data_IF_222498469980
#
_entry.id   IF_222498469980
#
_cell.length_a   1.000
_cell.length_b   1.000
_cell.length_c   1.000
_cell.angle_alpha   90.00
_cell.angle_beta   90.00
_cell.angle_gamma   90.00
#
_symmetry.space_group_name_H-M   'P 1'
#
loop_
_entity.id
_entity.type
_entity.pdbx_description
1 polymer ?
#
# COMPACT_ATOMS: atom_id res chain seq x y z
N UNK A 1 7.54 25.13 -39.83
CA UNK A 1 8.28 24.08 -39.03
C UNK A 1 6.80 24.28 -37.82
N UNK A 2 6.23 22.88 -37.68
CA UNK A 2 5.34 22.65 -35.96
C UNK A 2 5.68 23.06 -35.38
N UNK A 3 5.33 24.00 -34.33
CA UNK A 3 6.02 24.54 -33.56
C UNK A 3 5.39 23.47 -32.18
N UNK A 4 5.56 22.08 -31.97
CA UNK A 4 5.24 21.38 -30.84
C UNK A 4 4.93 21.99 -29.69
N UNK A 5 3.82 21.97 -29.30
CA UNK A 5 3.17 22.57 -27.62
C UNK A 5 3.45 21.62 -26.97
N UNK A 6 4.76 22.65 -26.74
CA UNK A 6 5.53 22.27 -25.57
C UNK A 6 4.84 21.66 -23.96
N UNK A 7 3.53 22.49 -23.53
CA UNK A 7 2.63 22.18 -22.52
C UNK A 7 2.38 20.42 -22.14
N UNK A 8 2.23 19.78 -23.82
CA UNK A 8 1.44 18.37 -23.59
C UNK A 8 2.63 17.44 -23.23
N UNK A 9 4.14 17.54 -23.61
CA UNK A 9 4.93 16.69 -23.48
C UNK A 9 5.32 16.56 -21.63
N UNK A 10 5.67 17.94 -21.45
CA UNK A 10 5.65 17.74 -19.81
C UNK A 10 4.47 17.32 -19.24
N UNK A 11 2.98 17.47 -19.66
CA UNK A 11 1.83 16.54 -18.68
C UNK A 11 2.65 15.01 -19.41
N UNK A 12 2.83 14.57 -20.22
CA UNK A 12 2.80 13.22 -20.67
C UNK A 12 3.69 12.13 -19.49
N UNK A 13 5.16 13.37 -19.40
CA UNK A 13 6.10 12.89 -18.67
C UNK A 13 5.43 12.81 -16.79
N UNK A 14 4.89 14.30 -16.59
CA UNK A 14 4.61 14.25 -15.12
C UNK A 14 3.74 13.16 -14.69
N UNK A 15 2.52 12.75 -15.85
CA UNK A 15 1.75 11.33 -15.79
C UNK A 15 2.32 10.25 -15.34
N UNK A 16 3.46 9.81 -16.21
CA UNK A 16 4.50 8.20 -16.57
C UNK A 16 5.27 8.35 -14.65
N UNK A 17 5.10 9.67 -14.37
CA UNK A 17 6.10 9.22 -13.19
C UNK A 17 4.73 9.40 -11.62
N UNK A 18 3.66 9.91 -11.87
CA UNK A 18 3.03 10.01 -11.02
C UNK A 18 2.51 8.28 -10.92
N UNK A 19 2.29 7.57 -12.06
CA UNK A 19 1.97 6.22 -12.39
C UNK A 19 3.20 5.38 -11.59
N UNK A 20 4.24 5.62 -11.83
CA UNK A 20 4.70 4.74 -11.62
C UNK A 20 5.16 4.82 -10.07
N UNK A 21 5.20 6.20 -9.32
CA UNK A 21 4.98 6.22 -7.85
C UNK A 21 3.42 5.34 -7.13
N UNK A 22 2.98 5.73 -8.13
CA UNK A 22 1.13 4.60 -8.12
C UNK A 22 1.27 3.42 -7.91
N UNK A 23 2.14 2.67 -9.18
CA UNK A 23 2.41 1.39 -9.50
C UNK A 23 3.08 0.73 -8.12
N UNK A 24 4.14 1.36 -7.51
CA UNK A 24 5.43 1.16 -6.62
C UNK A 24 4.14 1.13 -5.30
N UNK A 25 3.30 2.37 -5.29
CA UNK A 25 2.76 2.17 -3.52
C UNK A 25 1.88 1.21 -3.68
N UNK A 26 0.67 0.59 -4.19
CA UNK A 26 -0.07 -0.16 -5.11
C UNK A 26 0.55 -2.16 -4.55
N UNK A 27 1.83 -1.96 -5.11
CA UNK A 27 3.01 -3.27 -5.09
C UNK A 27 3.42 -3.35 -3.30
N UNK A 28 3.32 -2.40 -2.89
CA UNK A 28 4.18 -2.23 -1.64
C UNK A 28 2.86 -2.96 -0.48
N UNK A 29 1.16 -2.27 -1.24
CA UNK A 29 0.68 -2.61 -0.22
C UNK A 29 -0.05 -4.36 -0.50
N UNK A 30 -0.10 -4.68 -2.09
CA UNK A 30 -0.16 -5.58 -2.24
C UNK A 30 0.70 -6.77 -1.34
N UNK A 31 1.96 -6.85 -1.59
CA UNK A 31 2.79 -7.48 -0.87
C UNK A 31 2.90 -7.47 0.28
N UNK A 32 2.10 -6.32 1.29
CA UNK A 32 1.70 -6.46 2.61
C UNK A 32 0.36 -7.68 2.67
N UNK A 33 -0.19 -7.31 2.06
CA UNK A 33 -1.93 -8.18 1.92
C UNK A 33 -1.47 -9.25 1.75
N UNK A 34 -0.57 -9.43 1.12
CA UNK A 34 -0.04 -11.52 0.50
C UNK A 34 0.37 -12.01 1.52
N UNK A 35 1.43 -11.01 2.39
CA UNK A 35 1.84 -11.34 4.18
C UNK A 35 0.50 -11.83 4.82
N UNK A 36 -0.05 -10.89 5.20
CA UNK A 36 -1.58 -11.09 5.81
C UNK A 36 -2.79 -12.82 5.43
N UNK A 37 -2.74 -12.54 3.80
CA UNK A 37 -3.00 -13.78 3.65
C UNK A 37 -2.41 -15.16 3.97
N UNK A 38 -1.15 -15.48 3.59
CA UNK A 38 -0.01 -16.09 4.21
C UNK A 38 -0.09 -16.35 6.00
N UNK A 39 -0.34 -15.65 6.49
CA UNK A 39 -0.06 -15.55 8.10
C UNK A 39 -1.81 -16.25 8.46
N UNK A 40 -2.93 -15.85 7.28
CA UNK A 40 -4.04 -16.41 7.80
C UNK A 40 -4.31 -18.11 7.43
N UNK A 41 -3.79 -18.39 6.09
CA UNK A 41 -3.79 -19.20 6.07
C UNK A 41 -3.07 -20.14 6.65
N UNK A 42 -1.63 -19.73 7.28
CA UNK A 42 -0.72 -20.58 8.44
C UNK A 42 -0.77 -20.72 9.60
N UNK A 43 -2.04 -20.22 9.69
CA UNK A 43 -3.05 -19.77 11.01
C UNK A 43 -3.80 -21.07 11.43
N UNK A 44 -4.36 -21.80 10.08
CA UNK A 44 -5.72 -22.15 9.71
C UNK A 44 -4.93 -23.47 9.45
N UNK A 45 -4.26 -23.82 9.08
CA UNK A 45 -3.67 -24.95 8.27
C UNK A 45 -2.74 -25.72 9.40
N UNK A 46 -1.88 -24.60 9.60
CA UNK A 46 -0.80 -25.09 10.63
C UNK A 46 -0.29 -24.32 11.80
N UNK A 47 -1.55 -24.24 12.86
CA UNK A 47 -1.47 -23.46 13.57
C UNK A 47 0.13 -23.76 14.50
N UNK A 48 0.67 -24.62 14.79
CA UNK A 48 1.98 -24.50 15.75
C UNK A 48 3.28 -24.47 14.79
N UNK A 49 3.03 -24.37 13.19
CA UNK A 49 4.11 -23.30 12.40
C UNK A 49 4.06 -22.36 12.51
N UNK A 50 2.93 -21.50 12.52
CA UNK A 50 2.51 -19.89 12.33
C UNK A 50 3.91 -19.41 12.90
N UNK A 51 4.24 -18.61 12.15
CA UNK A 51 4.91 -17.22 12.49
C UNK A 51 4.34 -16.54 13.34
N UNK A 52 4.82 -15.86 14.60
CA UNK A 52 4.18 -15.21 15.54
C UNK A 52 3.97 -13.48 15.04
N UNK A 53 2.54 -13.12 15.88
CA UNK A 53 2.08 -12.19 15.27
C UNK A 53 2.78 -11.19 15.16
N UNK A 54 3.83 -10.83 16.12
CA UNK A 54 4.97 -9.36 15.87
C UNK A 54 5.78 -9.83 14.61
N UNK A 55 5.94 -11.00 14.00
CA UNK A 55 7.05 -11.04 12.33
C UNK A 55 5.61 -10.25 11.69
N UNK A 56 4.73 -10.53 11.58
CA UNK A 56 3.17 -10.21 10.61
C UNK A 56 3.58 -8.83 10.75
N UNK A 57 2.92 -8.13 12.28
CA UNK A 57 3.21 -7.06 12.08
C UNK A 57 3.90 -5.94 11.55
N UNK A 58 5.28 -6.37 11.90
CA UNK A 58 6.96 -6.01 11.65
C UNK A 58 6.97 -5.72 10.19
N UNK A 59 6.18 -7.19 9.29
CA UNK A 59 6.37 -7.01 7.66
C UNK A 59 5.66 -6.08 7.19
N UNK A 60 4.08 -6.15 7.46
CA UNK A 60 3.01 -5.21 6.90
C UNK A 60 3.50 -4.01 7.62
N UNK A 61 4.36 -3.25 8.50
CA UNK A 61 4.44 -2.35 9.12
C UNK A 61 5.92 -1.97 7.70
N UNK A 62 6.57 -2.77 7.24
CA UNK A 62 7.71 -2.54 7.03
C UNK A 62 7.69 -1.87 4.97
N UNK A 63 6.29 -2.89 4.79
CA UNK A 63 5.43 -2.84 4.03
C UNK A 63 4.71 -1.51 3.52
N UNK A 64 4.09 -1.46 4.63
CA UNK A 64 2.40 -0.25 4.10
C UNK A 64 3.40 1.26 4.82
N UNK A 65 4.42 1.31 5.32
CA UNK A 65 4.45 2.67 5.71
C UNK A 65 5.02 4.00 4.42
N UNK A 66 6.03 2.68 3.45
CA UNK A 66 6.67 3.67 2.56
C UNK A 66 5.95 3.87 1.77
N UNK A 67 4.53 2.35 1.46
CA UNK A 67 3.65 2.52 0.36
C UNK A 67 2.40 3.78 0.94
N UNK A 68 2.25 4.04 1.68
CA UNK A 68 1.55 5.48 2.25
C UNK A 68 2.31 6.67 2.04
N UNK A 69 3.63 6.64 2.40
CA UNK A 69 4.54 8.10 2.19
C UNK A 69 4.40 8.12 0.49
N UNK A 70 4.88 7.53 -0.39
CA UNK A 70 4.17 7.19 -1.83
C UNK A 70 3.14 8.19 -2.31
N UNK A 71 1.78 7.16 -1.96
CA UNK A 71 0.77 7.71 -1.80
C UNK A 71 0.14 8.91 -1.54
N UNK A 72 0.75 9.33 -0.24
CA UNK A 72 0.98 10.49 -0.19
C UNK A 72 1.91 11.64 -0.82
N UNK A 73 2.54 11.27 -1.59
CA UNK A 73 3.39 12.14 -2.14
C UNK A 73 2.56 12.39 -3.85
N UNK A 74 1.81 11.44 -4.10
CA UNK A 74 1.24 11.19 -5.40
C UNK A 74 -0.10 12.78 -5.37
N UNK A 75 -0.80 12.30 -3.71
CA UNK A 75 -1.56 13.42 -3.90
C UNK A 75 -1.32 15.05 -4.26
N UNK A 76 -0.21 15.22 -3.74
CA UNK A 76 0.22 17.09 -4.46
C UNK A 76 0.35 17.34 -5.89
N UNK A 77 0.31 15.78 -6.89
CA UNK A 77 -0.24 16.10 -8.08
C UNK A 77 -1.52 15.96 -8.63
N UNK A 78 -1.88 17.07 -8.65
CA UNK A 78 -3.55 17.44 -9.02
C UNK A 78 -4.68 16.84 -9.19
N UNK A 79 -5.66 17.41 -9.29
CA UNK A 79 -6.95 16.94 -8.90
C UNK A 79 -7.16 15.69 -9.31
N UNK A 80 -6.88 15.61 -11.05
CA UNK A 80 -6.86 14.24 -11.81
C UNK A 80 -6.23 12.99 -10.93
N UNK A 81 -5.12 12.76 -10.29
CA UNK A 81 -4.76 11.67 -9.82
C UNK A 81 -5.29 11.51 -8.00
N UNK A 82 -5.77 12.48 -7.62
CA UNK A 82 -6.55 12.08 -6.34
C UNK A 82 -7.30 10.83 -5.79
N UNK A 83 -7.98 10.46 -7.08
CA UNK A 83 -8.71 9.32 -7.03
C UNK A 83 -7.92 8.14 -7.00
N UNK A 84 -7.08 7.70 -7.51
CA UNK A 84 -5.78 7.03 -7.65
C UNK A 84 -4.74 6.89 -6.18
N UNK A 85 -4.82 8.02 -5.85
CA UNK A 85 -3.74 8.40 -4.54
C UNK A 85 -4.62 8.25 -3.42
N UNK A 86 -6.13 8.13 -3.50
CA UNK A 86 -6.83 7.88 -2.26
C UNK A 86 -7.00 6.46 -1.67
N UNK A 87 -7.43 5.78 -2.77
CA UNK A 87 -7.02 4.19 -2.87
C UNK A 87 -5.87 4.02 -2.50
N UNK A 88 -4.72 4.02 -2.79
CA UNK A 88 -3.42 3.97 -2.41
C UNK A 88 -2.89 4.38 -0.49
N UNK A 89 -3.32 5.55 -0.78
CA UNK A 89 -3.42 5.90 1.34
C UNK A 89 -4.74 4.60 1.54
N UNK A 90 -5.69 4.38 1.37
CA UNK A 90 -6.76 3.48 2.05
C UNK A 90 -6.24 2.28 2.01
N UNK A 91 -5.57 1.93 0.91
CA UNK A 91 -5.24 0.10 0.91
C UNK A 91 -4.08 0.35 1.96
N UNK A 92 -2.67 1.00 2.27
CA UNK A 92 -1.66 1.49 3.14
C UNK A 92 -1.89 1.31 4.27
N UNK A 93 -3.23 2.67 4.84
CA UNK A 93 -3.43 2.67 5.90
C UNK A 93 -4.34 1.57 6.79
N UNK A 94 -5.71 0.75 5.71
CA UNK A 94 -5.84 -0.61 6.31
C UNK A 94 -5.03 -1.34 6.63
N UNK A 95 -3.97 -1.57 6.05
CA UNK A 95 -2.84 -2.74 6.42
C UNK A 95 -1.75 -1.98 7.70
N UNK A 96 -1.86 -0.93 7.91
CA UNK A 96 -1.31 -0.80 9.30
C UNK A 96 -2.08 -0.31 10.20
N UNK A 97 -3.43 -0.12 9.95
CA UNK A 97 -4.73 -0.45 11.22
C UNK A 97 -5.14 -2.01 11.78
N UNK A 98 -5.12 -2.59 10.61
CA UNK A 98 -4.89 -4.23 11.02
C UNK A 98 -4.29 -4.84 11.85
N UNK A 99 -2.91 -4.76 12.20
CA UNK A 99 -2.54 -5.09 13.34
C UNK A 99 -3.07 -4.77 14.78
N UNK A 100 -3.89 -3.84 14.96
CA UNK A 100 -4.51 -3.04 15.99
C UNK A 100 -5.87 -3.67 16.14
N UNK A 101 -6.31 -4.00 14.94
CA UNK A 101 -7.53 -4.58 14.90
C UNK A 101 -7.41 -6.00 15.05
N UNK A 102 -6.51 -6.84 14.88
CA UNK A 102 -6.64 -7.95 14.72
C UNK A 102 -6.21 -8.27 16.18
N UNK A 103 -5.17 -7.34 17.18
CA UNK A 103 -5.08 -7.35 18.38
C UNK A 103 -6.16 -7.22 19.35
N UNK A 104 -7.22 -6.54 18.97
CA UNK A 104 -8.33 -6.52 19.61
C UNK A 104 -9.42 -7.82 19.54
N UNK A 105 -9.72 -8.13 18.08
CA UNK A 105 -10.50 -9.00 18.38
C UNK A 105 -10.16 -10.49 18.31
N UNK A 106 -8.72 -10.94 17.28
CA UNK A 106 -8.49 -11.92 17.74
C UNK A 106 -7.63 -12.38 19.37
N UNK A 107 -6.56 -11.22 19.32
CA UNK A 107 -5.63 -12.03 20.99
C UNK A 107 -6.39 -11.40 22.16
N UNK A 108 -7.77 -10.65 22.13
CA UNK A 108 -8.44 -10.16 22.83
C UNK A 108 -9.49 -11.51 23.50
N UNK A 109 -10.04 -12.62 22.78
CA UNK A 109 -10.77 -13.59 22.81
C UNK A 109 -10.12 -14.37 23.32
N UNK A 110 -8.94 -14.64 24.07
CA UNK A 110 -8.19 -15.61 24.62
C UNK A 110 -7.64 -15.34 25.92
#
# INVERSE_FOLDING_TARGET
MPRLARPQSRRRIFARHSHRTWMRSMALASAGWMAWWIYLLATHFAPHRAPGFWVLTAITTLFAAPGLLLALWCMRARAAWMFFASLAIVANASLLALPWIARHYIVGAS
#
